data_IF_290373150988
#
_entry.id   IF_290373150988
#
_cell.length_a   1.000
_cell.length_b   1.000
_cell.length_c   1.000
_cell.angle_alpha   90.00
_cell.angle_beta   90.00
_cell.angle_gamma   90.00
#
_symmetry.space_group_name_H-M   'P 1'
#
loop_
_entity.id
_entity.type
_entity.pdbx_description
1 polymer ?
#
# COMPACT_ATOMS: atom_id res chain seq x y z
N UNK A 1 -61.49 12.95 7.13
CA UNK A 1 -60.93 11.44 6.72
C UNK A 1 -60.96 10.60 5.83
N UNK A 2 -60.24 11.14 5.07
CA UNK A 2 -59.87 10.34 3.67
C UNK A 2 -58.90 9.92 3.76
N UNK A 3 -58.54 8.69 3.72
CA UNK A 3 -57.48 7.62 3.55
C UNK A 3 -56.95 7.66 1.71
N UNK A 4 -55.59 8.46 1.77
CA UNK A 4 -55.12 8.66 0.54
C UNK A 4 -54.53 7.35 0.25
N UNK A 5 -55.11 6.35 -0.80
CA UNK A 5 -54.37 5.15 -0.69
C UNK A 5 -52.96 5.49 -1.88
N UNK A 6 -51.38 6.08 -1.23
CA UNK A 6 -50.76 5.75 -1.87
C UNK A 6 -50.06 4.80 -2.52
N UNK A 7 -50.87 3.72 -3.33
CA UNK A 7 -49.91 2.85 -4.08
C UNK A 7 -49.61 2.98 -5.23
N UNK A 8 -48.67 4.02 -6.11
CA UNK A 8 -48.18 3.73 -7.17
C UNK A 8 -47.16 3.72 -6.89
N UNK A 9 -46.41 2.73 -7.29
CA UNK A 9 -45.27 2.39 -7.75
C UNK A 9 -44.58 3.58 -8.24
N UNK A 10 -43.00 3.82 -7.67
CA UNK A 10 -42.15 4.98 -8.56
C UNK A 10 -42.08 4.98 -10.20
N UNK A 11 -41.80 3.09 -10.46
CA UNK A 11 -41.90 3.54 -11.65
C UNK A 11 -43.05 3.73 -12.82
N UNK A 12 -44.41 3.45 -12.15
CA UNK A 12 -45.22 4.22 -13.08
C UNK A 12 -45.12 5.51 -12.92
N UNK A 13 -44.90 6.06 -11.92
CA UNK A 13 -44.24 7.87 -12.11
C UNK A 13 -43.51 8.23 -13.06
N UNK A 14 -42.59 7.43 -12.88
CA UNK A 14 -41.39 7.49 -13.59
C UNK A 14 -41.72 7.43 -15.01
N UNK A 15 -42.35 6.77 -15.26
CA UNK A 15 -42.69 6.18 -17.12
C UNK A 15 -43.29 7.18 -17.40
N UNK A 16 -44.27 7.52 -16.55
CA UNK A 16 -45.24 8.69 -17.11
C UNK A 16 -44.65 10.20 -17.37
N UNK A 17 -43.51 10.47 -16.52
CA UNK A 17 -42.82 11.30 -16.78
C UNK A 17 -42.09 11.48 -17.52
N UNK A 18 -41.53 10.29 -18.15
CA UNK A 18 -40.53 9.84 -19.34
C UNK A 18 -41.49 10.22 -20.67
N UNK A 19 -42.78 9.47 -20.76
CA UNK A 19 -43.65 9.48 -21.79
C UNK A 19 -44.33 11.25 -21.72
N UNK A 20 -44.00 11.38 -21.08
CA UNK A 20 -44.90 13.30 -20.61
C UNK A 20 -43.54 14.01 -21.70
N UNK A 21 -42.34 14.24 -21.47
CA UNK A 21 -41.14 14.85 -21.71
C UNK A 21 -40.49 14.01 -22.92
N UNK A 22 -40.58 13.16 -23.39
CA UNK A 22 -39.90 12.51 -24.59
C UNK A 22 -38.77 12.52 -24.39
N UNK A 23 -38.39 12.13 -23.28
CA UNK A 23 -36.81 12.30 -22.75
C UNK A 23 -36.01 10.92 -22.15
N UNK A 24 -35.14 10.18 -22.95
CA UNK A 24 -34.77 8.41 -22.66
C UNK A 24 -34.62 8.92 -20.87
N UNK A 25 -35.17 7.79 -20.32
CA UNK A 25 -35.37 7.22 -18.72
C UNK A 25 -34.19 7.63 -18.24
N UNK A 26 -33.00 7.52 -18.74
CA UNK A 26 -31.53 7.62 -18.50
C UNK A 26 -30.94 9.01 -18.03
N UNK A 27 -31.59 9.77 -19.00
CA UNK A 27 -31.40 11.11 -19.10
C UNK A 27 -32.67 12.00 -17.88
N UNK A 28 -33.80 11.61 -17.58
CA UNK A 28 -34.40 11.87 -16.58
C UNK A 28 -34.50 11.65 -15.34
N UNK A 29 -33.69 10.24 -15.24
CA UNK A 29 -32.88 10.29 -13.68
C UNK A 29 -31.44 10.96 -13.33
N UNK A 30 -30.69 11.25 -14.62
CA UNK A 30 -29.72 12.03 -14.13
C UNK A 30 -30.44 13.45 -14.04
N UNK A 31 -31.10 13.78 -14.65
CA UNK A 31 -31.83 15.67 -13.98
C UNK A 31 -32.05 15.34 -12.69
N UNK A 32 -32.88 14.54 -12.55
CA UNK A 32 -33.67 14.42 -11.50
C UNK A 32 -32.46 14.08 -10.09
N UNK A 33 -31.15 13.39 -10.24
CA UNK A 33 -30.10 13.72 -9.51
C UNK A 33 -29.24 14.52 -9.38
N UNK A 34 -29.25 15.20 -10.52
CA UNK A 34 -28.40 16.71 -10.37
C UNK A 34 -29.64 17.43 -9.66
N UNK A 35 -30.73 17.61 -9.85
CA UNK A 35 -31.72 18.32 -8.85
C UNK A 35 -31.72 17.89 -7.54
N UNK A 36 -30.99 17.08 -7.44
CA UNK A 36 -31.40 16.48 -5.95
C UNK A 36 -30.27 16.92 -5.16
N UNK A 37 -29.09 16.55 -6.32
CA UNK A 37 -27.36 16.75 -5.92
C UNK A 37 -27.11 18.29 -5.33
N UNK A 38 -27.63 19.00 -6.44
CA UNK A 38 -27.26 20.45 -6.52
C UNK A 38 -28.55 21.39 -6.55
N UNK A 39 -29.57 20.79 -5.81
CA UNK A 39 -30.99 21.59 -5.65
C UNK A 39 -31.25 22.65 -6.93
N UNK A 40 -32.79 22.63 -7.16
CA UNK A 40 -33.56 23.26 -7.81
C UNK A 40 -33.31 24.65 -7.91
N UNK A 41 -32.30 25.02 -8.61
CA UNK A 41 -32.02 26.69 -9.23
C UNK A 41 -30.69 27.72 -8.37
N UNK A 42 -29.24 26.80 -8.87
CA UNK A 42 -28.57 27.86 -8.82
C UNK A 42 -28.05 27.43 -10.21
N UNK A 43 -28.05 28.11 -11.31
CA UNK A 43 -27.02 28.14 -13.20
C UNK A 43 -25.25 28.83 -12.22
N UNK A 44 -24.37 27.54 -12.50
CA UNK A 44 -23.14 27.44 -12.60
C UNK A 44 -22.57 28.94 -12.97
N UNK A 45 -22.49 29.87 -11.53
CA UNK A 45 -21.02 30.44 -12.14
C UNK A 45 -20.11 29.77 -12.91
N UNK A 46 -19.65 29.74 -14.24
CA UNK A 46 -18.37 28.78 -14.91
C UNK A 46 -17.05 28.99 -14.08
N UNK A 47 -16.80 28.08 -13.32
CA UNK A 47 -15.65 27.85 -11.88
C UNK A 47 -14.26 28.29 -12.91
N UNK A 48 -13.96 28.83 -14.12
CA UNK A 48 -12.85 29.57 -14.25
C UNK A 48 -12.78 30.70 -14.08
N UNK A 49 -13.62 32.05 -13.64
CA UNK A 49 -13.66 33.38 -13.12
C UNK A 49 -13.55 33.63 -11.88
N UNK A 50 -14.09 33.09 -10.76
CA UNK A 50 -13.97 32.79 -9.53
C UNK A 50 -13.17 32.65 -8.93
N UNK A 51 -13.09 31.26 -9.35
CA UNK A 51 -11.37 30.27 -9.04
C UNK A 51 -10.22 31.28 -9.01
N UNK A 52 -10.16 31.96 -10.24
CA UNK A 52 -8.96 33.18 -10.64
C UNK A 52 -8.72 34.18 -8.97
N UNK A 53 -10.20 34.75 -8.96
CA UNK A 53 -10.14 35.74 -7.84
C UNK A 53 -9.87 35.20 -6.56
N UNK A 54 -10.32 34.18 -6.22
CA UNK A 54 -10.08 33.56 -4.80
C UNK A 54 -8.88 32.30 -4.96
N UNK A 55 -7.86 32.45 -5.94
CA UNK A 55 -6.71 31.47 -5.79
C UNK A 55 -5.52 32.52 -5.86
N UNK A 56 -6.10 34.41 -6.38
CA UNK A 56 -4.98 35.41 -5.99
C UNK A 56 -5.30 35.33 -4.57
N UNK A 57 -5.82 35.09 -3.41
CA UNK A 57 -5.74 35.11 -2.47
C UNK A 57 -4.83 34.44 -1.70
N UNK A 58 -4.00 33.53 -2.08
CA UNK A 58 -3.26 32.15 -1.38
C UNK A 58 -2.02 32.96 -1.95
N UNK A 59 -1.42 34.52 -1.89
CA UNK A 59 0.04 34.53 -2.31
C UNK A 59 1.17 34.60 -0.83
N UNK A 60 0.83 32.75 -0.73
CA UNK A 60 1.90 32.63 0.28
C UNK A 60 2.92 32.24 -0.24
N UNK A 61 3.91 33.42 -0.34
CA UNK A 61 5.41 32.87 -0.92
C UNK A 61 6.15 32.30 0.28
N UNK A 62 7.07 31.54 -0.16
CA UNK A 62 8.17 31.89 0.82
C UNK A 62 9.00 32.84 0.67
N UNK A 63 9.83 33.39 1.88
CA UNK A 63 9.90 34.60 1.82
C UNK A 63 11.59 34.02 0.99
N UNK A 64 11.87 35.15 0.61
CA UNK A 64 13.40 35.47 -0.21
C UNK A 64 14.96 35.29 0.81
N UNK A 65 13.93 36.40 1.53
CA UNK A 65 15.06 37.37 2.72
C UNK A 65 13.86 37.11 3.96
N UNK A 66 14.77 36.80 5.20
CA UNK A 66 14.44 36.67 6.41
C UNK A 66 13.48 38.26 6.53
N UNK A 67 12.34 37.87 7.43
CA UNK A 67 11.54 39.18 7.44
C UNK A 67 11.13 39.58 8.75
N UNK A 68 10.25 40.37 9.55
CA UNK A 68 9.82 40.74 10.39
C UNK A 68 8.30 40.80 10.74
N UNK A 69 7.81 39.91 11.24
CA UNK A 69 5.84 40.38 10.84
C UNK A 69 5.47 41.52 11.77
N UNK A 70 4.82 42.28 10.72
CA UNK A 70 4.52 43.70 11.25
C UNK A 70 3.48 43.61 12.69
N UNK A 71 2.70 42.34 12.33
CA UNK A 71 1.47 42.48 13.61
C UNK A 71 2.28 41.90 15.43
N UNK A 72 2.82 40.52 14.73
CA UNK A 72 3.69 40.14 15.76
C UNK A 72 4.97 40.39 16.35
N UNK A 73 6.11 41.51 15.54
CA UNK A 73 6.90 41.26 15.54
C UNK A 73 8.02 40.23 15.37
N UNK A 74 7.75 39.32 15.27
CA UNK A 74 8.12 37.80 15.95
C UNK A 74 8.97 37.84 14.23
N UNK A 75 10.37 37.52 14.19
CA UNK A 75 11.70 37.67 13.06
C UNK A 75 11.43 36.03 12.55
N UNK A 76 11.01 36.09 11.48
CA UNK A 76 11.28 34.37 10.44
C UNK A 76 12.13 34.38 9.62
N UNK A 77 12.96 32.96 9.79
CA UNK A 77 13.65 32.79 8.67
C UNK A 77 13.76 32.92 6.81
N UNK A 78 14.61 33.12 6.67
CA UNK A 78 14.21 32.89 4.80
C UNK A 78 13.61 31.78 4.64
N UNK A 79 13.40 31.47 3.33
CA UNK A 79 12.09 30.21 2.93
C UNK A 79 10.77 30.10 4.14
N UNK A 80 10.99 30.83 5.28
CA UNK A 80 9.54 30.92 6.12
C UNK A 80 8.62 31.45 4.92
N UNK A 81 7.32 30.31 4.89
CA UNK A 81 5.79 30.94 4.36
C UNK A 81 5.40 32.06 5.16
N UNK A 82 4.86 33.19 4.50
CA UNK A 82 4.56 34.74 4.91
C UNK A 82 3.29 35.15 3.96
N UNK A 83 2.62 35.83 4.55
CA UNK A 83 1.94 36.27 3.89
C UNK A 83 2.16 38.13 3.08
N UNK A 84 2.59 38.40 2.06
CA UNK A 84 2.96 40.05 1.65
C UNK A 84 1.76 40.77 1.24
N UNK A 85 1.60 41.70 1.95
CA UNK A 85 0.18 42.70 1.57
C UNK A 85 1.17 43.83 0.75
N UNK A 86 0.44 43.64 -0.81
CA UNK A 86 0.90 44.66 -1.55
C UNK A 86 0.68 45.78 -1.73
N UNK A 87 -0.78 46.64 -0.50
CA UNK A 87 -0.97 47.75 -0.54
C UNK A 87 -0.19 48.42 0.55
N UNK A 88 0.03 47.64 1.96
CA UNK A 88 0.99 48.04 2.93
C UNK A 88 2.65 47.90 2.72
N UNK A 89 2.92 47.34 1.47
CA UNK A 89 4.12 46.63 1.29
C UNK A 89 4.70 46.14 2.55
N UNK A 90 3.93 45.25 3.53
CA UNK A 90 4.25 44.83 4.69
C UNK A 90 4.75 42.85 4.47
N UNK A 91 4.95 42.09 5.54
CA UNK A 91 4.95 41.17 5.58
C UNK A 91 4.40 40.90 6.32
N UNK A 92 3.24 39.71 6.60
CA UNK A 92 2.54 39.29 7.98
C UNK A 92 2.79 38.00 7.89
N UNK A 93 2.93 37.38 9.43
CA UNK A 93 3.14 35.71 9.45
C UNK A 93 1.69 35.07 9.33
N UNK A 94 2.24 34.10 8.59
CA UNK A 94 0.66 33.06 8.51
C UNK A 94 0.09 32.90 9.58
N UNK A 95 0.24 32.75 10.86
CA UNK A 95 -0.53 33.16 11.83
C UNK A 95 -1.50 34.07 12.27
N UNK A 96 -0.27 35.54 11.91
CA UNK A 96 -1.38 36.46 12.08
C UNK A 96 -2.17 37.16 10.89
N UNK A 97 -1.49 36.13 9.69
CA UNK A 97 -2.45 36.63 8.65
C UNK A 97 -4.02 35.51 9.14
N UNK A 98 -3.77 34.35 9.17
CA UNK A 98 -5.14 33.59 9.34
C UNK A 98 -5.93 34.34 10.82
N UNK A 99 -5.34 34.77 11.60
CA UNK A 99 -6.07 35.34 12.97
C UNK A 99 -6.86 36.57 12.18
N UNK A 100 -6.48 36.88 11.27
CA UNK A 100 -7.33 38.14 10.42
C UNK A 100 -8.71 37.61 10.07
N UNK A 101 -8.21 36.74 9.19
CA UNK A 101 -9.30 35.81 8.42
C UNK A 101 -10.37 34.98 9.19
N UNK A 102 -9.64 34.85 10.92
CA UNK A 102 -10.70 33.80 11.82
C UNK A 102 -11.38 35.27 12.60
N UNK A 103 -11.55 36.25 11.94
CA UNK A 103 -12.69 36.79 12.34
C UNK A 103 -13.64 37.42 11.18
N UNK A 104 -13.45 36.85 10.56
CA UNK A 104 -14.74 36.68 9.52
C UNK A 104 -14.94 35.10 9.20
N UNK A 105 -16.23 35.06 9.26
CA UNK A 105 -17.33 33.85 9.01
C UNK A 105 -16.58 32.77 9.09
N UNK A 106 -15.73 32.53 8.12
CA UNK A 106 -15.32 31.22 7.07
C UNK A 106 -14.18 31.14 7.43
N UNK A 107 -13.18 32.26 7.73
CA UNK A 107 -11.85 32.03 7.82
C UNK A 107 -11.04 31.11 9.34
N UNK A 108 -11.94 30.93 10.07
CA UNK A 108 -12.13 30.25 11.20
C UNK A 108 -11.52 29.21 11.65
N UNK A 109 -12.71 28.14 10.54
CA UNK A 109 -12.59 26.91 10.01
C UNK A 109 -11.38 26.65 8.67
N UNK A 110 -11.23 27.31 8.43
CA UNK A 110 -10.09 27.07 7.08
C UNK A 110 -9.29 27.45 8.12
N UNK A 111 -8.53 27.94 8.63
CA UNK A 111 -7.26 27.93 9.85
C UNK A 111 -7.18 26.47 11.06
N UNK A 112 -8.29 26.14 11.24
CA UNK A 112 -7.92 24.65 11.85
C UNK A 112 -7.70 23.27 11.12
N UNK A 113 -8.40 23.41 10.12
CA UNK A 113 -8.40 22.49 9.03
C UNK A 113 -6.41 22.51 8.22
N UNK A 114 -6.32 23.79 8.38
CA UNK A 114 -4.52 23.54 7.89
C UNK A 114 -3.52 23.46 9.11
N UNK A 115 -3.65 23.86 10.07
CA UNK A 115 -3.25 23.33 11.95
C UNK A 115 -3.21 21.61 11.54
N UNK A 116 -4.80 21.14 11.09
CA UNK A 116 -4.68 19.76 11.04
C UNK A 116 -3.60 18.87 10.55
N UNK A 117 -4.26 19.64 8.94
CA UNK A 117 -3.49 19.37 7.86
C UNK A 117 -2.06 18.73 8.16
N UNK A 118 -1.41 19.90 8.50
CA UNK A 118 0.28 20.49 8.84
C UNK A 118 0.23 18.93 10.19
N UNK A 119 -0.50 19.47 10.84
CA UNK A 119 -0.29 17.79 12.34
C UNK A 119 -0.54 16.23 11.40
N UNK A 120 -1.34 16.30 10.95
CA UNK A 120 -0.98 15.14 9.97
C UNK A 120 -0.14 14.68 9.08
N UNK A 121 0.31 15.39 8.51
CA UNK A 121 1.53 15.96 7.71
C UNK A 121 2.86 15.24 8.60
N UNK A 122 2.63 15.74 9.63
CA UNK A 122 3.99 15.39 10.49
C UNK A 122 3.75 14.26 11.28
N UNK A 123 2.39 13.84 11.29
CA UNK A 123 2.49 12.41 11.73
C UNK A 123 2.91 11.45 10.95
N UNK A 124 2.21 11.23 9.28
CA UNK A 124 2.48 10.49 8.32
C UNK A 124 3.80 10.64 8.34
N UNK A 125 4.73 11.42 8.43
CA UNK A 125 6.13 11.33 8.23
C UNK A 125 7.12 10.66 9.64
N UNK A 126 6.40 10.48 10.32
CA UNK A 126 6.69 9.81 11.40
C UNK A 126 6.79 8.40 11.01
N UNK A 127 5.25 8.25 10.89
CA UNK A 127 4.59 6.74 10.57
C UNK A 127 5.58 6.39 9.35
N UNK A 128 5.56 6.86 8.27
CA UNK A 128 6.65 6.73 7.21
C UNK A 128 8.28 6.35 7.93
N UNK A 129 8.65 7.15 8.90
CA UNK A 129 9.96 6.61 9.00
C UNK A 129 10.55 5.23 9.96
N UNK A 130 8.77 5.45 11.20
CA UNK A 130 8.84 3.70 11.69
C UNK A 130 8.95 2.66 11.29
N UNK A 131 8.06 2.85 9.54
CA UNK A 131 8.19 1.65 8.67
C UNK A 131 9.34 1.14 8.11
N UNK A 132 10.29 2.69 7.84
CA UNK A 132 11.58 2.36 7.38
C UNK A 132 12.11 1.48 8.35
N UNK A 133 12.42 1.70 9.16
CA UNK A 133 13.08 1.08 10.51
C UNK A 133 13.01 -0.07 10.89
N UNK A 134 11.08 -0.34 10.99
CA UNK A 134 10.96 -2.07 11.21
C UNK A 134 11.35 -2.51 9.87
N UNK A 135 11.15 -2.24 8.31
CA UNK A 135 11.41 -2.36 7.43
C UNK A 135 13.35 -3.22 7.44
N UNK A 136 13.87 -2.54 7.89
CA UNK A 136 14.96 -2.65 8.08
C UNK A 136 15.22 -3.75 9.50
N UNK A 137 14.46 -3.30 10.29
CA UNK A 137 15.04 -4.64 11.17
C UNK A 137 14.05 -5.86 11.24
N UNK A 138 13.27 -5.93 10.02
CA UNK A 138 12.59 -7.40 9.40
C UNK A 138 13.74 -7.93 8.38
N UNK A 139 14.41 -7.15 7.44
CA UNK A 139 15.56 -7.91 6.77
C UNK A 139 16.68 -8.57 7.43
N UNK A 140 17.04 -7.28 8.31
CA UNK A 140 18.43 -8.24 9.52
C UNK A 140 17.58 -9.28 9.91
N UNK A 141 16.38 -9.47 10.52
CA UNK A 141 16.15 -10.91 11.03
C UNK A 141 15.82 -11.66 10.02
N UNK A 142 15.37 -11.93 8.92
CA UNK A 142 15.30 -12.42 7.89
C UNK A 142 16.83 -13.10 7.32
N UNK A 143 17.94 -12.14 7.76
CA UNK A 143 18.90 -13.32 7.35
C UNK A 143 20.10 -14.00 8.44
N UNK A 144 19.34 -13.37 9.90
CA UNK A 144 19.80 -14.04 10.80
C UNK A 144 19.08 -15.47 10.65
N UNK A 145 18.07 -15.47 10.23
CA UNK A 145 16.58 -17.12 10.26
C UNK A 145 17.20 -17.71 9.09
N UNK A 146 17.94 -16.89 7.70
CA UNK A 146 18.44 -17.61 6.60
C UNK A 146 19.74 -18.23 6.89
N UNK A 147 20.89 -17.52 8.29
CA UNK A 147 22.03 -18.62 8.15
C UNK A 147 21.65 -19.34 9.42
N UNK A 148 20.44 -19.43 10.49
CA UNK A 148 20.30 -20.38 11.54
C UNK A 148 19.84 -21.25 10.28
N UNK A 149 18.84 -21.04 9.28
CA UNK A 149 18.62 -22.80 8.67
C UNK A 149 19.40 -23.47 7.96
N UNK A 150 20.64 -22.35 7.32
CA UNK A 150 21.96 -23.02 6.72
C UNK A 150 22.87 -23.44 7.80
N UNK A 151 22.68 -23.19 8.89
CA UNK A 151 23.12 -24.38 9.90
C UNK A 151 22.70 -25.34 10.54
N UNK A 152 20.95 -25.50 10.38
CA UNK A 152 20.45 -26.45 11.20
C UNK A 152 20.50 -27.40 10.11
N UNK A 153 19.82 -27.28 9.14
CA UNK A 153 20.60 -28.32 7.67
C UNK A 153 21.91 -28.74 7.11
N UNK A 154 23.46 -28.05 8.19
CA UNK A 154 23.89 -28.35 7.91
C UNK A 154 24.57 -29.40 9.01
N UNK A 155 23.88 -29.61 9.83
CA UNK A 155 23.92 -30.20 11.06
C UNK A 155 22.97 -31.45 11.04
N UNK A 156 21.94 -31.37 10.26
CA UNK A 156 21.20 -32.82 9.88
C UNK A 156 21.57 -33.52 8.90
N UNK A 157 22.50 -33.10 7.82
CA UNK A 157 23.06 -33.37 6.89
C UNK A 157 24.84 -34.20 7.63
N UNK A 158 24.90 -33.51 8.39
CA UNK A 158 26.00 -33.70 8.95
C UNK A 158 25.35 -35.53 10.02
N UNK A 159 24.43 -35.27 10.54
CA UNK A 159 23.75 -36.28 11.97
C UNK A 159 24.07 -37.85 10.49
N UNK A 160 22.51 -37.45 9.38
CA UNK A 160 22.59 -38.47 8.29
C UNK A 160 23.94 -39.04 8.06
N UNK A 161 24.91 -38.12 7.66
CA UNK A 161 26.22 -39.09 7.22
C UNK A 161 26.85 -39.54 8.42
N UNK A 162 26.40 -39.10 9.97
CA UNK A 162 27.50 -39.84 11.17
C UNK A 162 26.60 -41.55 10.93
N UNK A 163 25.36 -41.68 11.27
CA UNK A 163 24.71 -42.31 11.14
C UNK A 163 24.55 -43.34 9.92
N UNK A 164 25.03 -43.21 9.14
CA UNK A 164 25.46 -44.01 7.69
C UNK A 164 26.28 -44.42 7.74
N UNK A 165 27.48 -43.79 8.22
CA UNK A 165 29.37 -44.08 8.71
C UNK A 165 29.14 -45.19 9.65
N UNK A 166 28.31 -44.61 10.89
CA UNK A 166 28.44 -45.62 11.73
C UNK A 166 27.75 -47.16 10.90
N UNK A 167 26.78 -47.48 10.60
CA UNK A 167 26.22 -48.43 9.76
C UNK A 167 26.86 -49.09 8.84
N UNK A 168 27.58 -48.21 7.81
CA UNK A 168 28.94 -48.95 7.16
C UNK A 168 29.72 -49.82 7.89
N UNK A 169 30.12 -48.84 8.83
CA UNK A 169 31.16 -49.29 9.53
C UNK A 169 30.91 -50.82 10.44
N UNK A 170 29.74 -50.42 11.16
CA UNK A 170 29.39 -51.90 11.48
C UNK A 170 29.34 -53.16 10.68
N UNK A 171 28.50 -52.84 9.76
CA UNK A 171 28.69 -53.54 7.97
C UNK A 171 29.94 -54.55 7.65
N UNK A 172 31.07 -53.40 7.98
CA UNK A 172 32.44 -53.53 7.94
C UNK A 172 32.51 -54.59 8.85
N UNK A 173 32.85 -54.55 10.21
CA UNK A 173 33.44 -54.81 11.27
C UNK A 173 32.24 -56.69 10.68
N UNK A 174 30.91 -56.77 10.72
CA UNK A 174 30.69 -58.04 10.81
C UNK A 174 30.74 -59.06 9.35
N UNK A 175 31.00 -58.39 8.53
CA UNK A 175 32.01 -58.91 7.16
C UNK A 175 33.27 -59.32 7.52
N UNK A 176 34.13 -58.40 7.96
CA UNK A 176 35.70 -58.95 8.69
C UNK A 176 35.58 -59.94 9.19
N UNK A 177 34.61 -60.22 10.25
CA UNK A 177 34.23 -61.33 11.09
C UNK A 177 33.56 -62.58 10.64
N UNK A 178 33.58 -62.54 9.43
CA UNK A 178 32.76 -63.80 8.72
C UNK A 178 33.20 -63.65 7.31
N UNK A 179 34.75 -64.13 6.98
CA UNK A 179 35.17 -64.04 5.61
C UNK A 179 34.19 -64.94 4.33
N UNK A 180 33.84 -66.04 4.70
CA UNK A 180 32.64 -67.12 3.88
C UNK A 180 31.56 -65.78 3.50
N UNK A 181 30.99 -64.74 4.26
CA UNK A 181 29.97 -64.20 4.00
C UNK A 181 30.23 -62.81 2.64
N UNK A 182 31.58 -62.99 2.71
CA UNK A 182 32.58 -61.35 2.35
C UNK A 182 32.69 -61.94 0.78
N UNK A 183 32.87 -63.19 0.44
CA UNK A 183 32.73 -64.08 -0.57
C UNK A 183 31.56 -63.81 -1.13
N UNK A 184 30.20 -64.69 -0.75
CA UNK A 184 29.17 -64.65 -1.23
C UNK A 184 28.16 -63.48 -1.43
N UNK A 185 28.45 -62.53 -1.32
CA UNK A 185 28.39 -60.60 -1.00
C UNK A 185 28.85 -60.59 -2.45
N UNK A 186 30.59 -61.21 -2.42
CA UNK A 186 31.33 -60.37 -3.83
C UNK A 186 30.76 -61.04 -4.94
N UNK A 187 30.22 -62.48 -4.74
CA UNK A 187 29.55 -62.89 -6.14
C UNK A 187 28.19 -62.47 -6.42
N UNK A 188 27.62 -62.13 -5.65
CA UNK A 188 25.95 -61.35 -5.73
C UNK A 188 26.11 -60.14 -6.02
N UNK A 189 27.20 -59.27 -6.14
CA UNK A 189 27.36 -58.34 -6.34
C UNK A 189 27.44 -58.22 -8.02
N UNK A 190 28.87 -58.91 -7.93
CA UNK A 190 28.95 -59.21 -9.70
C UNK A 190 27.99 -59.66 -10.28
N UNK A 191 27.24 -60.15 -9.73
CA UNK A 191 26.01 -61.15 -10.59
C UNK A 191 25.22 -60.01 -10.61
N UNK A 192 24.88 -59.35 -9.66
CA UNK A 192 23.68 -57.48 -10.03
C UNK A 192 24.56 -56.87 -11.26
N UNK A 193 25.71 -56.36 -11.09
CA UNK A 193 26.52 -55.74 -11.72
C UNK A 193 26.45 -56.10 -13.47
N UNK A 194 26.32 -57.36 -13.54
CA UNK A 194 26.19 -58.26 -14.81
C UNK A 194 24.60 -57.98 -14.96
N UNK A 195 23.26 -58.23 -14.26
CA UNK A 195 22.25 -57.78 -14.63
C UNK A 195 21.63 -56.24 -14.55
N UNK A 196 22.22 -55.71 -13.86
CA UNK A 196 21.91 -54.01 -13.93
C UNK A 196 21.94 -53.35 -15.24
N UNK A 197 22.80 -53.75 -15.97
CA UNK A 197 22.88 -52.65 -17.06
C UNK A 197 21.76 -53.21 -18.25
N UNK A 198 21.47 -54.47 -17.90
CA UNK A 198 20.12 -55.15 -18.81
C UNK A 198 18.61 -53.98 -18.46
N UNK A 199 18.60 -54.57 -17.22
CA UNK A 199 17.68 -53.65 -16.37
C UNK A 199 17.23 -52.69 -16.72
N UNK A 200 18.50 -51.96 -16.41
CA UNK A 200 18.58 -50.28 -17.00
C UNK A 200 18.12 -49.83 -18.43
N UNK A 201 18.29 -51.24 -19.31
CA UNK A 201 17.99 -50.65 -21.10
C UNK A 201 16.62 -51.33 -21.28
N UNK A 202 16.16 -52.00 -20.39
CA UNK A 202 14.73 -52.31 -20.30
C UNK A 202 13.32 -51.07 -20.06
N UNK A 203 14.17 -50.71 -18.52
CA UNK A 203 13.38 -49.92 -17.83
C UNK A 203 13.28 -48.47 -19.18
N UNK A 204 14.59 -48.25 -19.57
CA UNK A 204 14.87 -46.41 -20.56
C UNK A 204 14.35 -47.26 -21.72
N UNK A 205 13.56 -47.98 -22.45
CA UNK A 205 12.76 -48.63 -23.73
C UNK A 205 11.73 -48.76 -23.21
N UNK A 206 10.93 -48.76 -22.10
CA UNK A 206 9.39 -49.02 -21.40
C UNK A 206 8.87 -47.88 -21.57
N UNK A 207 9.88 -46.32 -21.66
CA UNK A 207 9.55 -44.89 -20.78
C UNK A 207 9.18 -44.40 -22.48
N UNK A 208 9.82 -44.86 -23.50
CA UNK A 208 9.27 -43.82 -25.04
C UNK A 208 8.13 -44.32 -25.88
N UNK A 209 7.03 -45.41 -24.99
CA UNK A 209 6.02 -45.70 -25.61
C UNK A 209 4.64 -45.11 -24.40
N UNK A 210 4.98 -43.46 -24.76
CA UNK A 210 3.89 -42.73 -24.08
C UNK A 210 3.66 -41.02 -24.94
#
# INVERSE_FOLDING_TARGET
>A
MGKIKITTTIDEELKAEVERRGIPISQAIEEALRAYLFGNGQAEPTPEADNKKEIELVRIKASKYPFKCVRCGVKYDAGTPGWWDPQARTMICDACYYSSLSQQKHGGKLYKLLLEQRRLEAEIKKLKQEEKELLEEIEAKEKKLAELTLKWNAAELIDSIYTNTLHIAKAVEEILQNPQLAEELRDQIRHFNEIAPRVIREVKVGTNYE
#
